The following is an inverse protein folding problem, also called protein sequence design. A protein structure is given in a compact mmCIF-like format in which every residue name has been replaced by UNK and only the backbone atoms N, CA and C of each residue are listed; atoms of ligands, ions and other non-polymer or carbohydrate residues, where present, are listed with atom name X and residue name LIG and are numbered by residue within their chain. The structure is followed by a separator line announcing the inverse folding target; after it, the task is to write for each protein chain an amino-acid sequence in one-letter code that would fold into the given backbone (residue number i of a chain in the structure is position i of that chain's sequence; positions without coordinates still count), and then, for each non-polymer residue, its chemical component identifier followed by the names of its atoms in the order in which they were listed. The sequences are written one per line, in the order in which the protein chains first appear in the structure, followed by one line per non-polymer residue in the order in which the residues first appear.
data_IF_082686000545
#
_entry.id   IF_082686000545
#
_cell.length_a   1.000
_cell.length_b   1.000
_cell.length_c   1.000
_cell.angle_alpha   90.00
_cell.angle_beta   90.00
_cell.angle_gamma   90.00
#
_symmetry.space_group_name_H-M   'P 1'
#
loop_
_entity.id
_entity.type
_entity.pdbx_description
1 polymer ?
#
# COMPACT_ATOMS: atom_id res chain seq x y z
N UNK A 1 -25.59 22.35 -16.54
CA UNK A 1 -25.98 20.46 -16.50
C UNK A 1 -24.82 19.99 -16.84
N UNK A 2 -23.61 20.75 -17.68
CA UNK A 2 -22.28 19.81 -18.40
C UNK A 2 -21.32 20.44 -17.38
N UNK A 3 -21.23 20.79 -16.97
CA UNK A 3 -20.10 20.99 -15.89
C UNK A 3 -19.94 20.54 -14.94
N UNK A 4 -21.10 19.92 -14.07
CA UNK A 4 -20.83 19.07 -13.13
C UNK A 4 -20.19 17.98 -13.17
N UNK A 5 -19.88 17.41 -14.83
CA UNK A 5 -19.67 15.90 -15.29
C UNK A 5 -18.05 16.20 -15.78
N UNK A 6 -17.78 17.75 -15.91
CA UNK A 6 -16.22 17.74 -16.05
C UNK A 6 -15.37 17.71 -15.14
N UNK A 7 -15.93 18.22 -13.70
CA UNK A 7 -15.73 18.23 -12.25
C UNK A 7 -15.43 16.73 -11.45
N UNK A 8 -16.21 16.17 -12.05
CA UNK A 8 -16.17 14.66 -11.38
C UNK A 8 -15.13 13.62 -11.97
N UNK A 9 -14.88 13.82 -13.45
CA UNK A 9 -13.79 13.05 -14.13
C UNK A 9 -12.62 13.84 -13.47
N UNK A 10 -12.32 14.94 -13.33
CA UNK A 10 -10.99 15.69 -12.76
C UNK A 10 -11.01 14.74 -11.47
N UNK A 11 -11.83 14.50 -10.86
CA UNK A 11 -11.86 14.06 -8.99
C UNK A 11 -11.55 13.22 -9.20
N UNK A 12 -11.69 11.89 -10.56
CA UNK A 12 -11.23 10.56 -10.65
C UNK A 12 -10.23 10.25 -10.95
N UNK A 13 -9.80 10.92 -11.89
CA UNK A 13 -8.42 11.27 -12.64
C UNK A 13 -7.50 11.85 -11.24
N UNK A 14 -7.64 12.53 -10.27
CA UNK A 14 -6.34 12.97 -9.35
C UNK A 14 -6.53 12.13 -7.60
N UNK A 15 -7.76 11.66 -7.90
CA UNK A 15 -7.78 10.71 -6.97
C UNK A 15 -6.44 9.30 -6.64
N UNK A 16 -5.61 9.77 -6.24
CA UNK A 16 -4.75 8.57 -6.37
C UNK A 16 -4.83 7.72 -6.33
N UNK A 17 -4.24 6.89 -7.74
CA UNK A 17 -3.33 5.71 -7.35
C UNK A 17 -2.90 5.02 -6.63
N UNK A 18 -3.55 5.31 -5.00
CA UNK A 18 -2.78 4.86 -3.75
C UNK A 18 -3.02 3.29 -3.88
N UNK A 19 -3.29 2.60 -4.79
CA UNK A 19 -3.72 1.16 -4.67
C UNK A 19 -2.77 -0.05 -5.04
N UNK A 20 -1.72 0.82 -6.14
CA UNK A 20 -0.92 0.53 -6.24
C UNK A 20 0.57 0.81 -5.16
N UNK A 21 0.52 1.80 -4.95
CA UNK A 21 1.80 2.59 -4.25
C UNK A 21 2.13 1.68 -3.07
N UNK A 22 1.30 1.53 -2.62
CA UNK A 22 1.94 1.62 -0.97
C UNK A 22 3.01 -0.32 -0.75
N UNK A 23 1.71 -0.95 -2.21
CA UNK A 23 1.70 -2.58 -2.09
C UNK A 23 3.61 -2.83 -3.09
N UNK A 24 3.39 -1.73 -3.77
CA UNK A 24 4.75 -1.23 -4.30
C UNK A 24 5.93 -1.27 -3.77
N UNK A 25 5.85 -0.48 -2.76
CA UNK A 25 7.40 -0.19 -1.82
C UNK A 25 7.46 -0.86 -0.95
N UNK A 26 5.99 -2.14 -0.68
CA UNK A 26 6.08 -3.24 0.57
C UNK A 26 6.74 -4.38 -0.67
N UNK A 27 6.97 -4.60 -1.66
CA UNK A 27 7.40 -5.53 -2.09
C UNK A 27 8.73 -5.16 -2.80
N UNK A 28 9.11 -4.25 -2.89
CA UNK A 28 10.24 -3.27 -3.03
C UNK A 28 11.24 -3.94 -1.66
N UNK A 29 10.82 -3.75 -0.76
CA UNK A 29 11.77 -4.24 0.44
C UNK A 29 11.22 -5.46 0.79
N UNK A 30 11.31 -6.36 0.02
CA UNK A 30 10.84 -7.72 0.11
C UNK A 30 9.71 -8.39 1.53
N UNK A 31 9.09 -7.19 1.29
CA UNK A 31 7.61 -7.62 2.07
C UNK A 31 6.51 -7.72 1.75
N UNK A 32 5.76 -8.39 2.34
CA UNK A 32 4.16 -9.58 2.42
C UNK A 32 2.96 -8.62 2.73
N UNK A 33 2.42 -8.23 1.99
CA UNK A 33 1.36 -7.53 2.37
C UNK A 33 0.39 -8.50 3.31
N UNK A 34 0.00 -8.40 4.42
CA UNK A 34 -0.71 -9.53 5.51
C UNK A 34 -1.78 -8.62 6.70
N UNK A 35 -2.50 -9.09 7.04
CA UNK A 35 -3.34 -8.72 8.14
C UNK A 35 -2.52 -8.34 9.76
N UNK A 36 -1.74 -9.74 9.70
CA UNK A 36 -0.77 -9.38 11.33
C UNK A 36 0.85 -10.43 10.56
N UNK A 37 1.68 -9.46 10.99
CA UNK A 37 2.96 -10.38 10.59
C UNK A 37 3.29 -11.53 11.78
N UNK A 38 4.27 -12.51 11.17
CA UNK A 38 4.47 -13.70 12.67
C UNK A 38 5.84 -13.03 13.08
N UNK A 39 5.90 -13.83 14.38
CA UNK A 39 7.29 -13.79 14.87
C UNK A 39 8.09 -13.32 14.62
N UNK A 40 8.68 -14.36 13.38
CA UNK A 40 9.90 -14.07 12.66
C UNK A 40 9.87 -12.94 11.62
N UNK A 41 8.81 -12.07 11.56
CA UNK A 41 8.61 -10.78 10.72
C UNK A 41 8.55 -9.65 11.06
N UNK A 42 9.15 -8.58 10.88
CA UNK A 42 9.01 -7.02 11.19
C UNK A 42 8.28 -6.42 10.61
N UNK A 43 7.03 -5.20 11.45
CA UNK A 43 6.27 -4.30 10.44
C UNK A 43 7.14 -2.93 10.39
N UNK A 44 7.23 -3.04 8.80
CA UNK A 44 7.47 -2.15 8.21
C UNK A 44 6.56 -0.71 7.79
N UNK A 45 5.58 -1.05 7.71
CA UNK A 45 4.96 -0.09 7.10
C UNK A 45 2.95 -1.01 7.31
N UNK A 46 2.35 -0.01 6.50
CA UNK A 46 1.12 -0.25 5.92
C UNK A 46 0.83 -0.55 4.51
N UNK A 47 0.20 -1.73 3.85
CA UNK A 47 0.22 -1.14 2.45
C UNK A 47 -1.56 -0.91 2.28
N UNK A 48 -2.44 -1.19 1.22
CA UNK A 48 -4.00 -1.07 0.91
C UNK A 48 -4.88 -1.67 2.18
N UNK A 49 -5.64 -1.41 2.05
CA UNK A 49 -6.90 -2.13 2.89
C UNK A 49 -6.57 -2.10 4.85
N UNK A 50 -5.86 -1.33 4.73
CA UNK A 50 -5.55 -1.70 6.31
C UNK A 50 -4.67 -2.95 6.62
N UNK A 51 -3.93 -3.50 5.25
CA UNK A 51 -2.60 -4.91 5.91
C UNK A 51 -1.91 -4.24 6.21
N UNK A 52 -0.82 -5.09 6.54
CA UNK A 52 0.61 -4.59 7.27
C UNK A 52 1.40 -5.24 6.67
N UNK A 53 2.79 -3.97 5.88
CA UNK A 53 3.60 -4.79 5.31
C UNK A 53 4.81 -5.32 6.34
N UNK A 54 4.86 -6.67 6.38
CA UNK A 54 5.56 -7.36 7.16
C UNK A 54 7.17 -7.77 6.31
N UNK A 55 8.55 -7.64 6.95
CA UNK A 55 9.51 -8.31 5.93
C UNK A 55 10.00 -9.18 6.84
N UNK A 56 10.70 -10.35 6.39
CA UNK A 56 11.35 -11.40 7.14
C UNK A 56 12.49 -11.12 8.05
N UNK A 57 12.34 -10.71 9.34
CA UNK A 57 13.96 -10.86 9.77
C UNK A 57 14.93 -11.67 9.34
N UNK A 58 16.00 -11.00 8.76
CA UNK A 58 17.43 -11.35 8.28
C UNK A 58 18.20 -11.66 9.22
N UNK A 59 18.14 -12.52 10.09
CA UNK A 59 19.45 -13.05 10.75
C UNK A 59 20.30 -11.94 10.91
N UNK A 60 20.22 -10.97 11.73
CA UNK A 60 21.76 -9.86 12.03
C UNK A 60 23.09 -11.65 12.11
N UNK A 61 24.28 -11.34 10.84
CA UNK A 61 25.17 -11.93 11.46
C UNK A 61 26.24 -11.40 12.02
#
# INVERSE_FOLDING_TARGET
MRTSLFLFAVFFFLAPARSGFFDEKCLKRKGKCIESCQINEELIGFCQKSLKCCVALQPCG
#
